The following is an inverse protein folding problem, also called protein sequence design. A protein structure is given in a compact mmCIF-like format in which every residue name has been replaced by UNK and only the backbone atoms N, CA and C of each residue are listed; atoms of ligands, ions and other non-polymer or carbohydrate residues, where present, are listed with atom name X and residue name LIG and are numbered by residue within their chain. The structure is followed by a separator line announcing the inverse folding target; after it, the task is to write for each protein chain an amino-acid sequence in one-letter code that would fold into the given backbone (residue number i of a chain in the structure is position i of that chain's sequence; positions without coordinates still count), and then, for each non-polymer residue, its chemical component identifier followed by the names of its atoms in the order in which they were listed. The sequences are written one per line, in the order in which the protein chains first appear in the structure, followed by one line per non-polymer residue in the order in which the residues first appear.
data_IF_711533681855
#
_entry.id   IF_711533681855
#
_cell.length_a   1.000
_cell.length_b   1.000
_cell.length_c   1.000
_cell.angle_alpha   90.00
_cell.angle_beta   90.00
_cell.angle_gamma   90.00
#
_symmetry.space_group_name_H-M   'P 1'
#
loop_
_entity.id
_entity.type
_entity.pdbx_description
1 polymer ?
#
# COMPACT_ATOMS: atom_id res chain seq x y z
N UNK A 1 13.95 -25.90 -25.21
CA UNK A 1 15.38 -25.05 -24.60
C UNK A 1 14.63 -23.68 -24.59
N UNK A 2 14.59 -23.63 -23.23
CA UNK A 2 14.39 -21.93 -22.35
C UNK A 2 15.52 -21.24 -22.63
N UNK A 3 15.23 -20.26 -23.22
CA UNK A 3 16.31 -19.01 -23.20
C UNK A 3 17.36 -19.10 -21.61
N UNK A 4 18.03 -18.55 -21.27
CA UNK A 4 18.86 -18.68 -20.22
C UNK A 4 18.78 -17.02 -19.58
N UNK A 5 17.65 -16.12 -20.38
CA UNK A 5 17.21 -15.12 -20.08
C UNK A 5 16.23 -15.30 -19.26
N UNK A 6 15.38 -16.22 -19.67
CA UNK A 6 13.73 -16.99 -19.24
C UNK A 6 13.85 -18.27 -17.84
N UNK A 7 15.09 -18.60 -17.74
CA UNK A 7 15.68 -19.20 -16.61
C UNK A 7 15.63 -18.46 -15.11
N UNK A 8 16.46 -17.12 -15.80
CA UNK A 8 17.09 -16.27 -14.93
C UNK A 8 15.73 -15.19 -13.93
N UNK A 9 14.81 -15.21 -15.05
CA UNK A 9 13.83 -14.46 -14.60
C UNK A 9 12.53 -15.50 -13.80
N UNK A 10 12.94 -16.96 -13.78
CA UNK A 10 11.51 -17.47 -13.09
C UNK A 10 12.44 -18.27 -12.23
N UNK A 11 13.73 -17.69 -12.02
CA UNK A 11 14.68 -17.83 -10.32
C UNK A 11 14.33 -16.50 -9.32
N UNK A 12 13.76 -15.18 -10.56
CA UNK A 12 13.67 -14.20 -9.20
C UNK A 12 11.85 -14.06 -8.42
N UNK A 13 11.31 -14.58 -9.42
CA UNK A 13 9.96 -14.56 -8.73
C UNK A 13 9.51 -16.10 -8.71
N UNK A 14 9.40 -16.38 -7.20
CA UNK A 14 9.07 -17.55 -6.88
C UNK A 14 7.80 -18.01 -5.95
N UNK A 15 7.34 -16.49 -5.62
CA UNK A 15 6.12 -16.24 -4.60
C UNK A 15 4.62 -16.43 -5.24
N UNK A 16 3.86 -17.57 -6.00
CA UNK A 16 3.36 -17.71 -6.38
C UNK A 16 2.24 -16.31 -6.19
N UNK A 17 1.67 -16.84 -4.69
CA UNK A 17 0.64 -15.35 -4.62
C UNK A 17 1.02 -14.24 -4.94
N UNK A 18 2.45 -13.93 -4.27
CA UNK A 18 2.70 -12.28 -4.51
C UNK A 18 2.52 -11.83 -5.79
N UNK A 19 3.10 -13.06 -6.70
CA UNK A 19 3.07 -12.47 -8.47
C UNK A 19 1.73 -12.62 -8.87
N UNK A 20 0.87 -13.33 -8.63
CA UNK A 20 -0.51 -13.31 -9.33
C UNK A 20 -1.15 -12.26 -8.58
N UNK A 21 -0.46 -11.31 -7.49
CA UNK A 21 -1.45 -9.88 -7.15
C UNK A 21 -0.36 -8.86 -7.76
N UNK A 22 0.71 -9.53 -8.02
CA UNK A 22 1.58 -8.18 -8.47
C UNK A 22 1.07 -7.95 -10.20
N UNK A 23 0.71 -9.38 -11.09
CA UNK A 23 -0.06 -9.09 -12.33
C UNK A 23 -1.55 -8.75 -12.17
N UNK A 24 -2.55 -9.08 -11.37
CA UNK A 24 -3.52 -8.78 -10.94
C UNK A 24 -3.41 -6.87 -10.62
N UNK A 25 -2.42 -6.21 -9.94
CA UNK A 25 -2.67 -5.00 -9.87
C UNK A 25 -2.20 -4.36 -11.13
N UNK A 26 -1.08 -5.05 -12.18
CA UNK A 26 -0.88 -4.10 -13.04
C UNK A 26 -2.24 -4.25 -13.93
N UNK A 27 -2.93 -5.87 -14.04
CA UNK A 27 -3.81 -5.43 -15.37
C UNK A 27 -4.97 -4.56 -14.44
N UNK A 28 -5.39 -4.51 -12.92
CA UNK A 28 -6.08 -2.93 -12.54
C UNK A 28 -5.54 -1.26 -12.75
N UNK A 29 -4.24 -1.61 -12.78
CA UNK A 29 -3.70 -0.09 -13.08
C UNK A 29 -3.50 0.21 -14.21
N UNK A 30 -3.66 -0.57 -15.37
CA UNK A 30 -3.57 -0.35 -17.00
C UNK A 30 -5.43 0.05 -16.48
N UNK A 31 -6.27 -0.95 -16.10
CA UNK A 31 -7.68 -0.49 -16.17
C UNK A 31 -8.24 1.09 -15.54
N UNK A 32 -7.12 0.93 -14.73
CA UNK A 32 -7.73 2.38 -13.59
C UNK A 32 -7.38 3.75 -14.62
N UNK A 33 -6.19 3.71 -15.27
CA UNK A 33 -5.46 4.60 -15.78
C UNK A 33 -6.68 4.80 -16.85
N UNK A 34 -6.86 4.02 -17.87
CA UNK A 34 -7.58 4.01 -18.92
C UNK A 34 -9.59 4.58 -18.41
N UNK A 35 -9.84 4.46 -17.22
CA UNK A 35 -10.84 5.25 -16.83
C UNK A 35 -10.82 6.25 -16.18
N UNK A 36 -9.36 6.61 -15.82
CA UNK A 36 -9.00 8.04 -14.94
C UNK A 36 -8.91 8.89 -16.35
N UNK A 37 -8.41 8.06 -17.29
CA UNK A 37 -8.83 9.49 -19.16
C UNK A 37 -9.95 9.54 -19.50
N UNK A 38 -11.22 8.89 -19.46
CA UNK A 38 -12.45 8.78 -20.20
C UNK A 38 -13.62 8.87 -19.19
N UNK A 39 -13.31 8.46 -18.13
CA UNK A 39 -14.24 8.55 -16.92
C UNK A 39 -14.40 9.80 -16.11
N UNK A 40 -15.37 11.04 -16.19
CA UNK A 40 -15.38 12.34 -15.89
C UNK A 40 -15.67 12.19 -14.27
N UNK A 41 -16.57 11.61 -13.80
CA UNK A 41 -16.79 11.54 -12.70
C UNK A 41 -15.65 11.87 -11.39
N UNK A 42 -15.61 12.71 -10.60
CA UNK A 42 -15.07 13.36 -9.90
C UNK A 42 -15.06 12.93 -8.14
N UNK A 43 -15.05 13.04 -7.24
CA UNK A 43 -14.92 12.57 -5.94
C UNK A 43 -13.74 13.47 -4.87
N UNK A 44 -14.45 13.98 -4.15
CA UNK A 44 -13.48 15.39 -3.65
C UNK A 44 -12.79 16.16 -4.60
N UNK A 45 -13.08 16.89 -5.95
CA UNK A 45 -12.39 17.75 -6.76
C UNK A 45 -11.13 17.05 -7.52
N UNK A 46 -10.97 15.55 -7.16
CA UNK A 46 -10.10 14.65 -8.39
C UNK A 46 -10.84 13.54 -9.21
N UNK A 47 -10.49 13.05 -9.88
CA UNK A 47 -11.02 11.54 -10.61
C UNK A 47 -11.07 10.35 -9.63
N UNK A 48 -12.17 9.72 -9.87
CA UNK A 48 -12.84 8.76 -8.56
C UNK A 48 -11.38 7.87 -9.08
N UNK A 49 -10.92 7.67 -9.91
CA UNK A 49 -9.88 6.39 -10.20
C UNK A 49 -8.89 6.58 -10.13
N UNK A 50 -8.42 8.44 -9.40
CA UNK A 50 -6.91 8.66 -9.26
C UNK A 50 -6.25 8.41 -7.90
N UNK A 51 -7.37 7.82 -7.13
CA UNK A 51 -7.26 6.54 -5.71
C UNK A 51 -6.44 5.17 -6.14
N UNK A 52 -7.63 5.09 -6.33
CA UNK A 52 -7.55 3.47 -7.21
C UNK A 52 -6.36 3.09 -7.92
N UNK A 53 -5.52 3.66 -9.09
CA UNK A 53 -4.49 4.07 -9.75
C UNK A 53 -3.21 3.80 -8.85
N UNK A 54 -3.09 5.10 -7.98
CA UNK A 54 -2.26 5.10 -7.00
C UNK A 54 -2.02 3.72 -6.24
N UNK A 55 -2.59 2.89 -5.27
CA UNK A 55 -3.07 1.66 -4.62
C UNK A 55 -2.34 0.59 -5.15
N UNK A 56 -3.10 0.52 -7.06
CA UNK A 56 -2.94 -0.55 -7.54
C UNK A 56 -1.12 -0.18 -8.11
N UNK A 57 -0.82 0.99 -8.64
CA UNK A 57 0.66 0.75 -8.71
C UNK A 57 1.77 0.63 -7.78
N UNK A 58 1.34 0.57 -6.30
CA UNK A 58 1.80 0.52 -5.18
C UNK A 58 1.91 -0.62 -4.68
N UNK A 59 0.54 -1.33 -4.77
CA UNK A 59 0.71 -2.68 -4.44
C UNK A 59 1.77 -3.69 -5.79
N UNK A 60 1.54 -3.48 -6.93
CA UNK A 60 2.26 -3.60 -8.08
C UNK A 60 4.10 -3.80 -7.20
N UNK A 61 4.12 -2.78 -7.34
CA UNK A 61 5.60 -2.22 -6.76
C UNK A 61 5.97 -3.52 -5.56
N UNK A 62 5.17 -3.07 -4.69
CA UNK A 62 5.08 -3.76 -3.11
C UNK A 62 5.48 -5.49 -3.10
N UNK A 63 4.27 -5.74 -4.24
CA UNK A 63 4.31 -7.34 -4.31
C UNK A 63 5.17 -8.25 -5.08
N UNK A 64 5.93 -7.37 -6.28
CA UNK A 64 6.57 -7.75 -6.96
C UNK A 64 8.07 -7.70 -6.47
N UNK A 65 8.29 -6.51 -5.26
CA UNK A 65 9.78 -6.69 -4.02
C UNK A 65 9.63 -7.53 -3.88
N UNK A 66 8.09 -8.00 -2.86
CA UNK A 66 8.76 -9.25 -1.84
C UNK A 66 8.75 -10.32 -1.98
N UNK A 67 8.11 -10.97 -3.43
CA UNK A 67 8.20 -11.86 -4.57
C UNK A 67 9.71 -12.11 -4.95
N UNK A 68 10.36 -11.30 -5.57
CA UNK A 68 11.73 -11.12 -5.62
C UNK A 68 12.52 -11.17 -3.81
N UNK A 69 12.64 -10.87 -3.11
CA UNK A 69 12.86 -10.66 -1.90
C UNK A 69 12.97 -12.10 -1.04
N UNK A 70 11.30 -12.88 -1.52
CA UNK A 70 11.56 -13.99 -1.23
C UNK A 70 12.05 -15.46 -1.88
N UNK A 71 12.66 -15.10 -2.87
CA UNK A 71 14.32 -16.12 -3.56
C UNK A 71 15.27 -16.16 -2.74
N UNK A 72 15.12 -14.92 -1.87
CA UNK A 72 16.38 -15.14 -1.05
C UNK A 72 15.81 -15.92 0.92
N UNK A 73 14.69 -16.07 0.95
CA UNK A 73 14.80 -16.69 2.21
C UNK A 73 14.96 -18.28 2.05
N UNK A 74 16.41 -18.22 3.03
CA UNK A 74 17.33 -19.63 3.23
C UNK A 74 16.34 -20.44 4.29
N UNK A 75 15.28 -19.88 5.35
CA UNK A 75 14.82 -20.33 6.83
C UNK A 75 14.11 -20.28 6.60
N UNK A 76 13.24 -21.21 7.52
CA UNK A 76 11.53 -21.28 7.78
C UNK A 76 10.96 -20.49 6.46
N UNK A 77 11.06 -21.39 4.88
CA UNK A 77 10.46 -21.01 3.71
C UNK A 77 9.00 -21.46 3.87
N UNK A 78 8.31 -22.50 4.96
CA UNK A 78 6.89 -22.44 4.66
C UNK A 78 5.77 -21.33 5.62
N UNK A 79 7.04 -20.73 6.54
CA UNK A 79 6.52 -19.80 7.44
C UNK A 79 6.46 -18.84 6.94
N UNK A 80 7.52 -18.29 6.13
CA UNK A 80 7.39 -16.97 5.09
C UNK A 80 6.58 -17.32 3.70
N UNK A 81 6.25 -18.58 3.31
CA UNK A 81 5.20 -18.62 2.47
C UNK A 81 3.77 -18.29 2.95
N UNK A 82 3.63 -18.62 4.10
CA UNK A 82 1.94 -18.18 4.80
C UNK A 82 2.08 -16.91 4.86
N UNK A 83 3.33 -16.29 5.05
CA UNK A 83 2.89 -14.71 5.77
C UNK A 83 2.97 -14.20 4.08
N UNK A 84 3.79 -14.68 3.48
CA UNK A 84 3.53 -13.79 1.82
C UNK A 84 2.12 -14.21 0.82
N UNK A 85 1.65 -15.37 1.25
CA UNK A 85 0.10 -15.66 1.35
C UNK A 85 -0.97 -14.68 1.75
N UNK A 86 -0.61 -14.51 3.02
CA UNK A 86 -1.52 -13.44 3.88
C UNK A 86 -1.55 -12.13 3.11
N UNK A 87 -0.33 -11.35 3.12
CA UNK A 87 0.23 -10.09 2.55
C UNK A 87 -0.28 -10.44 0.98
N UNK A 88 -0.42 -11.13 0.45
CA UNK A 88 -1.20 -11.22 -1.20
C UNK A 88 -2.60 -11.15 -0.91
N UNK A 89 -3.21 -12.20 0.04
CA UNK A 89 -4.53 -12.34 0.07
C UNK A 89 -5.11 -11.25 0.52
N UNK A 90 -4.13 -10.25 2.00
CA UNK A 90 -5.10 -9.16 2.47
C UNK A 90 -5.13 -7.88 1.24
N UNK A 91 -3.75 -7.69 1.06
CA UNK A 91 -3.95 -6.30 -0.51
C UNK A 91 -4.85 -6.88 -1.32
N UNK A 92 -5.04 -7.79 -2.14
CA UNK A 92 -6.83 -7.85 -2.63
C UNK A 92 -8.08 -7.66 -2.15
N UNK A 93 -8.40 -8.42 -0.72
CA UNK A 93 -9.15 -7.56 -0.24
C UNK A 93 -9.09 -5.95 -0.22
N UNK A 94 -7.98 -5.10 0.46
CA UNK A 94 -7.36 -4.39 0.25
C UNK A 94 -8.44 -3.12 -0.84
N UNK A 95 -7.75 -3.72 -2.06
CA UNK A 95 -7.57 -3.21 -3.68
C UNK A 95 -8.78 -3.14 -3.84
N UNK A 96 -9.94 -4.63 -3.72
CA UNK A 96 -11.03 -4.58 -3.97
C UNK A 96 -11.96 -3.75 -3.33
N UNK A 97 -11.53 -3.22 -2.01
CA UNK A 97 -12.46 -2.31 -1.21
C UNK A 97 -12.46 -0.42 -1.54
N UNK A 98 -11.04 -0.48 -1.66
CA UNK A 98 -10.36 1.18 -2.65
C UNK A 98 -11.45 1.18 -4.02
N UNK A 99 -11.14 -0.03 -5.35
CA UNK A 99 -11.81 -0.11 -6.32
C UNK A 99 -13.19 -0.32 -6.13
N UNK A 100 -14.04 -0.70 -5.44
CA UNK A 100 -15.32 -0.97 -5.22
C UNK A 100 -15.80 0.42 -4.77
N UNK A 101 -15.13 1.21 -3.60
CA UNK A 101 -15.96 2.47 -2.83
C UNK A 101 -15.66 3.53 -4.42
N UNK A 102 -14.42 3.32 -4.75
CA UNK A 102 -14.26 4.42 -5.93
C UNK A 102 -15.03 4.44 -7.22
N UNK A 103 -15.50 3.63 -7.46
CA UNK A 103 -16.41 2.73 -8.84
C UNK A 103 -17.97 3.42 -8.05
N UNK A 104 -18.35 2.98 -6.77
CA UNK A 104 -19.49 3.65 -6.57
C UNK A 104 -19.81 5.28 -6.25
N UNK A 105 -18.53 5.91 -6.39
CA UNK A 105 -18.31 7.46 -6.33
C UNK A 105 -18.30 7.29 -4.70
N UNK A 106 -17.75 6.79 -3.95
CA UNK A 106 -17.73 6.53 -2.39
C UNK A 106 -16.05 6.60 -1.93
N UNK A 107 -15.76 7.87 -0.64
CA UNK A 107 -14.41 7.74 -0.07
C UNK A 107 -14.30 5.88 0.91
N UNK A 108 -13.40 5.31 0.28
CA UNK A 108 -13.04 4.11 1.48
C UNK A 108 -12.16 4.16 2.37
N UNK A 109 -11.53 5.76 2.77
CA UNK A 109 -10.91 5.75 3.90
C UNK A 109 -11.51 6.39 4.70
N UNK A 110 -11.48 6.66 6.26
CA UNK A 110 -11.61 7.60 7.07
C UNK A 110 -13.63 7.63 7.22
N UNK A 111 -14.00 7.27 5.83
CA UNK A 111 -15.83 7.44 6.08
C UNK A 111 -16.15 6.64 7.41
N UNK A 112 -17.33 7.19 8.33
CA UNK A 112 -17.18 6.87 8.78
C UNK A 112 -18.66 7.07 9.16
N UNK A 113 -19.50 7.30 8.07
CA UNK A 113 -21.21 7.92 8.06
C UNK A 113 -21.80 7.20 8.04
N UNK A 114 -22.10 5.86 8.48
CA UNK A 114 -22.92 4.95 8.31
C UNK A 114 -22.12 3.90 8.43
N UNK A 115 -23.08 2.80 9.42
CA UNK A 115 -22.70 1.68 9.55
C UNK A 115 -21.59 0.32 8.61
N UNK A 116 -22.54 0.96 7.52
CA UNK A 116 -21.28 0.14 5.89
C UNK A 116 -20.12 0.69 6.24
N UNK A 117 -20.32 2.12 5.93
CA UNK A 117 -19.06 2.47 5.62
C UNK A 117 -17.69 2.36 7.06
N UNK A 118 -17.96 2.04 8.33
CA UNK A 118 -17.49 1.83 8.95
C UNK A 118 -16.96 0.40 9.31
N UNK A 119 -17.94 -0.08 8.44
CA UNK A 119 -17.39 -2.14 8.00
C UNK A 119 -16.35 -1.87 7.05
N UNK A 120 -16.27 -1.45 5.98
CA UNK A 120 -15.74 -1.41 4.97
C UNK A 120 -14.11 -0.58 5.79
N UNK A 121 -14.11 0.66 6.46
CA UNK A 121 -13.21 1.75 7.22
C UNK A 121 -12.07 0.29 8.15
N UNK A 122 -12.80 -0.32 8.62
CA UNK A 122 -12.57 -1.20 9.59
C UNK A 122 -11.82 -2.44 9.21
N UNK A 123 -12.71 -3.01 8.10
CA UNK A 123 -11.98 -3.91 7.32
C UNK A 123 -10.36 -4.12 6.92
N UNK A 124 -10.55 -2.93 6.14
CA UNK A 124 -9.71 -2.45 5.83
C UNK A 124 -8.17 -2.24 6.49
N UNK A 125 -8.68 -1.30 7.67
CA UNK A 125 -7.79 -0.85 8.86
C UNK A 125 -7.03 -1.81 9.30
N UNK A 126 -8.04 -3.35 9.91
CA UNK A 126 -7.41 -4.93 9.78
C UNK A 126 -6.44 -5.72 9.32
N UNK A 127 -7.18 -5.28 7.84
CA UNK A 127 -6.38 -5.92 6.91
C UNK A 127 -5.11 -5.35 7.01
N UNK A 128 -4.88 -4.24 6.58
CA UNK A 128 -3.71 -3.10 6.16
C UNK A 128 -3.03 -3.43 7.87
N UNK A 129 -2.95 -3.94 8.58
CA UNK A 129 -2.12 -3.70 10.12
C UNK A 129 -2.04 -5.25 9.91
N UNK A 130 -2.57 -6.49 9.74
CA UNK A 130 -2.09 -7.42 9.26
C UNK A 130 -1.06 -7.79 8.63
N UNK A 131 -1.37 -6.99 7.26
CA UNK A 131 -0.08 -6.39 6.16
C UNK A 131 1.32 -5.98 6.91
N UNK A 132 1.38 -5.67 7.45
CA UNK A 132 2.46 -4.42 8.55
C UNK A 132 2.89 -5.89 9.39
N UNK A 133 2.28 -5.91 9.74
CA UNK A 133 2.77 -7.28 11.16
C UNK A 133 3.35 -8.60 10.15
N UNK A 134 2.34 -9.06 9.11
CA UNK A 134 3.22 -10.17 8.49
C UNK A 134 4.66 -9.71 7.31
N UNK A 135 4.65 -7.80 7.23
CA UNK A 135 5.80 -7.99 6.36
C UNK A 135 6.54 -7.48 7.51
N UNK A 136 7.39 -7.43 8.64
CA UNK A 136 7.90 -7.54 9.28
C UNK A 136 8.25 -8.93 10.25
N UNK A 137 7.53 -10.10 9.72
CA UNK A 137 7.73 -11.24 10.09
C UNK A 137 8.23 -11.71 9.18
N UNK A 138 8.10 -11.70 7.85
CA UNK A 138 8.69 -12.60 6.78
C UNK A 138 9.98 -11.49 6.45
N UNK A 139 10.00 -10.13 6.56
CA UNK A 139 11.59 -9.25 6.52
C UNK A 139 12.58 -9.77 7.74
N UNK A 140 12.07 -10.38 9.19
CA UNK A 140 13.03 -10.90 9.99
C UNK A 140 12.79 -12.38 9.31
N UNK A 141 12.63 -13.07 8.25
CA UNK A 141 13.03 -14.40 7.72
C UNK A 141 14.02 -14.11 6.91
N UNK A 142 14.15 -12.68 6.20
CA UNK A 142 15.18 -12.34 5.23
C UNK A 142 16.76 -12.02 6.05
N UNK A 143 16.59 -11.15 7.19
CA UNK A 143 17.65 -10.73 7.98
C UNK A 143 19.12 -11.27 8.24
N UNK A 144 18.83 -12.20 8.68
CA UNK A 144 20.11 -12.75 8.59
C UNK A 144 20.30 -14.28 7.10
N UNK A 145 19.90 -13.76 6.04
CA UNK A 145 19.87 -14.73 5.03
C UNK A 145 21.30 -14.33 4.54
N UNK A 146 21.69 -15.99 4.39
CA UNK A 146 23.34 -16.34 4.03
C UNK A 146 23.27 -16.73 2.12
N UNK A 147 22.17 -15.99 1.05
CA UNK A 147 21.79 -16.26 -0.02
C UNK A 147 21.45 -15.00 -1.02
N UNK A 148 21.86 -13.46 0.35
CA UNK A 148 22.60 -12.26 0.08
C UNK A 148 23.87 -12.19 0.14
N UNK A 149 23.96 -11.40 -0.70
CA UNK A 149 25.84 -10.72 -0.29
C UNK A 149 25.50 -9.89 0.85
N UNK A 150 26.51 -9.49 1.54
CA UNK A 150 26.79 -8.39 2.64
C UNK A 150 25.99 -7.25 2.56
N UNK A 151 26.27 -6.58 1.41
CA UNK A 151 25.68 -4.97 1.34
C UNK A 151 24.04 -5.13 0.83
N UNK A 152 23.65 -6.05 0.29
CA UNK A 152 22.83 -6.44 -0.04
C UNK A 152 21.50 -6.67 0.99
N UNK A 153 22.04 -7.31 1.48
CA UNK A 153 21.91 -7.98 3.73
C UNK A 153 21.34 -6.59 4.11
N UNK A 154 22.43 -5.42 4.19
CA UNK A 154 22.69 -4.15 4.64
C UNK A 154 21.77 -3.76 4.54
N UNK A 155 21.45 -3.38 2.47
CA UNK A 155 20.50 -3.05 2.22
C UNK A 155 19.07 -2.88 2.64
N UNK A 156 18.73 -4.46 2.46
CA UNK A 156 17.20 -4.57 2.84
C UNK A 156 17.13 -4.44 4.37
N UNK A 157 17.96 -4.82 5.02
CA UNK A 157 17.90 -4.50 6.60
C UNK A 157 17.45 -2.98 6.63
N UNK A 158 17.98 -2.07 6.53
CA UNK A 158 17.55 -0.53 6.21
C UNK A 158 16.52 -0.04 5.97
N UNK A 159 16.05 -0.65 4.38
CA UNK A 159 15.45 -0.66 3.88
C UNK A 159 14.03 -1.20 4.62
N UNK A 160 13.95 -2.53 5.20
CA UNK A 160 12.91 -2.86 5.40
C UNK A 160 12.45 -1.86 7.35
N UNK A 161 13.29 -1.86 7.85
CA UNK A 161 13.05 -0.75 8.97
C UNK A 161 12.58 0.47 8.41
N UNK A 162 13.04 1.18 7.42
CA UNK A 162 12.09 2.45 6.84
C UNK A 162 10.71 2.56 6.63
N UNK A 163 10.94 1.15 5.90
CA UNK A 163 9.23 1.01 5.20
C UNK A 163 8.29 0.29 6.58
N UNK A 164 8.86 -0.13 7.36
CA UNK A 164 7.69 -0.52 8.59
C UNK A 164 7.52 0.80 9.31
N UNK A 165 8.61 1.46 9.81
CA UNK A 165 8.52 3.03 9.85
C UNK A 165 7.33 3.75 9.16
N UNK A 166 7.62 3.89 7.58
CA UNK A 166 7.26 4.58 7.03
C UNK A 166 5.31 4.30 6.77
N UNK A 167 4.89 2.81 6.55
CA UNK A 167 4.02 1.74 6.74
C UNK A 167 3.03 3.01 8.20
N UNK A 168 3.82 2.59 9.51
CA UNK A 168 3.59 3.18 10.87
C UNK A 168 2.87 3.87 10.97
N UNK A 169 3.26 5.25 9.96
CA UNK A 169 2.87 6.67 10.13
C UNK A 169 1.74 6.49 9.40
N UNK A 170 1.11 5.68 8.73
CA UNK A 170 -0.21 5.82 8.36
C UNK A 170 -1.00 5.01 9.51
N UNK A 171 -0.63 4.93 10.87
CA UNK A 171 -1.27 4.69 11.89
C UNK A 171 -2.11 6.40 12.48
N UNK A 172 -0.59 6.82 12.47
CA UNK A 172 -1.06 8.44 12.73
C UNK A 172 -2.15 9.76 12.24
N UNK A 173 -2.41 8.83 11.01
CA UNK A 173 -3.79 9.75 10.34
C UNK A 173 -4.79 8.98 10.45
N UNK A 174 -5.10 8.12 11.39
CA UNK A 174 -6.22 7.25 11.72
C UNK A 174 -7.29 7.77 12.71
N UNK A 175 -6.61 8.44 13.60
CA UNK A 175 -7.62 9.35 14.87
C UNK A 175 -7.81 10.63 13.55
N UNK A 176 -9.12 10.74 14.59
CA UNK A 176 -9.62 12.16 14.23
C UNK A 176 -9.29 13.50 14.32
N UNK A 177 -9.16 13.97 13.75
CA UNK A 177 -8.58 15.76 14.46
C UNK A 177 -9.84 16.65 15.40
N UNK A 178 -9.35 17.35 16.10
CA UNK A 178 -10.14 18.24 17.42
C UNK A 178 -11.23 19.15 16.59
N UNK A 179 -11.29 19.06 15.47
CA UNK A 179 -12.12 19.98 14.81
C UNK A 179 -13.08 19.24 13.74
N UNK A 180 -12.56 18.04 13.98
CA UNK A 180 -13.49 16.58 13.22
C UNK A 180 -14.73 16.16 14.19
N UNK A 181 -14.26 16.30 15.68
CA UNK A 181 -15.32 15.64 16.50
C UNK A 181 -16.14 16.94 17.34
N UNK A 182 -16.21 18.14 16.72
CA UNK A 182 -16.85 19.08 16.91
C UNK A 182 -18.00 18.81 16.14
N UNK A 183 -19.84 18.60 16.74
CA UNK A 183 -21.18 18.40 16.67
C UNK A 183 -21.54 19.11 15.28
N UNK A 184 -21.03 20.72 15.27
CA UNK A 184 -21.28 21.19 13.68
C UNK A 184 -20.22 20.85 12.45
N UNK A 185 -19.13 20.64 12.70
CA UNK A 185 -18.28 20.05 11.79
C UNK A 185 -18.02 18.73 11.76
N UNK A 186 -18.88 17.79 12.24
CA UNK A 186 -19.13 16.41 12.02
C UNK A 186 -19.27 16.37 10.29
N UNK A 187 -18.80 15.99 9.90
CA UNK A 187 -19.30 15.02 8.16
C UNK A 187 -19.05 13.62 7.51
N UNK A 188 -18.89 12.50 8.84
CA UNK A 188 -18.76 11.84 8.87
C UNK A 188 -17.19 11.22 8.31
N UNK A 189 -16.03 11.94 8.59
CA UNK A 189 -14.94 11.30 8.51
C UNK A 189 -14.10 11.49 9.61
N UNK A 190 -13.13 10.45 9.82
CA UNK A 190 -12.45 10.12 11.12
C UNK A 190 -11.04 9.93 10.84
N UNK A 191 -10.24 11.03 10.71
CA UNK A 191 -8.64 10.71 10.01
C UNK A 191 -8.50 11.84 9.28
N UNK A 192 -7.06 12.12 8.84
CA UNK A 192 -6.82 13.31 8.23
C UNK A 192 -5.66 13.02 7.83
N UNK A 193 -4.64 13.52 6.70
CA UNK A 193 -3.34 13.59 6.02
C UNK A 193 -2.90 14.84 6.63
N UNK A 194 -3.36 15.84 6.48
CA UNK A 194 -2.32 17.18 6.61
C UNK A 194 -1.94 17.32 8.45
N UNK A 195 -1.33 18.21 8.67
CA UNK A 195 -1.10 18.75 9.71
C UNK A 195 -0.48 20.02 9.96
N UNK A 196 -1.47 20.56 10.90
CA UNK A 196 -1.37 22.38 11.10
C UNK A 196 -2.47 22.77 10.24
N UNK A 197 -2.97 22.05 9.22
CA UNK A 197 -4.50 22.44 8.63
C UNK A 197 -5.53 21.55 8.31
N UNK A 198 -6.57 21.61 7.64
CA UNK A 198 -7.61 20.86 7.49
C UNK A 198 -7.24 19.86 6.27
N UNK A 199 -7.35 18.63 6.03
CA UNK A 199 -7.52 18.60 5.00
C UNK A 199 -8.58 18.93 3.70
N UNK A 200 -7.53 18.49 2.12
CA UNK A 200 -8.68 19.18 1.63
C UNK A 200 -8.10 20.80 0.74
N UNK A 201 -7.27 21.43 1.40
CA UNK A 201 -6.85 22.04 0.52
C UNK A 201 -5.63 22.00 -0.30
N UNK A 202 -5.01 23.05 -0.78
CA UNK A 202 -3.88 23.10 -2.28
C UNK A 202 -3.08 22.00 -1.91
N UNK A 203 -2.80 21.08 -3.19
CA UNK A 203 -2.19 19.93 -3.11
C UNK A 203 -1.44 19.81 -4.09
N UNK A 204 -0.37 19.02 -4.57
CA UNK A 204 0.39 18.93 -5.92
C UNK A 204 -0.76 18.05 -6.75
N UNK A 205 -0.37 18.40 -7.69
CA UNK A 205 -1.04 17.80 -8.88
C UNK A 205 -0.62 15.94 -8.89
N UNK A 206 -1.72 14.82 -9.15
CA UNK A 206 -2.06 13.46 -8.91
C UNK A 206 -1.87 13.11 -7.55
N UNK A 207 -0.54 13.76 -6.76
CA UNK A 207 -0.22 13.26 -5.19
C UNK A 207 -1.30 13.41 -4.56
N UNK A 208 -1.81 14.89 -4.04
CA UNK A 208 -2.71 15.67 -3.73
C UNK A 208 -2.21 16.15 -2.27
N UNK A 209 -0.72 16.02 -2.02
CA UNK A 209 0.13 16.55 -0.95
C UNK A 209 0.40 18.03 -0.95
N UNK A 210 -0.53 18.01 0.35
CA UNK A 210 -0.77 19.46 0.57
C UNK A 210 0.87 20.62 0.07
N UNK A 211 0.44 21.81 0.21
CA UNK A 211 1.37 22.87 -0.20
C UNK A 211 1.41 23.67 0.61
N UNK A 212 0.69 23.99 1.34
CA UNK A 212 0.27 24.94 2.71
C UNK A 212 1.12 24.59 4.03
N UNK A 213 0.55 23.10 4.22
CA UNK A 213 1.25 22.45 5.55
C UNK A 213 1.71 20.95 5.28
N UNK A 214 2.03 20.69 6.93
CA UNK A 214 2.50 19.35 6.70
C UNK A 214 1.77 18.54 6.51
N UNK A 215 2.19 17.36 5.41
CA UNK A 215 1.59 15.90 4.86
C UNK A 215 2.37 15.07 5.20
N UNK A 216 1.84 13.72 6.16
CA UNK A 216 1.80 12.46 6.66
C UNK A 216 2.28 11.51 5.30
N UNK A 217 1.49 11.87 4.33
CA UNK A 217 1.49 10.80 3.30
C UNK A 217 2.90 10.76 2.62
N UNK A 218 3.31 12.18 2.56
CA UNK A 218 4.93 12.18 1.54
C UNK A 218 5.55 11.08 2.95
N UNK A 219 5.92 11.31 3.85
CA UNK A 219 6.86 10.25 4.88
C UNK A 219 6.16 9.21 4.98
N UNK A 220 4.92 8.36 4.74
CA UNK A 220 4.64 7.38 4.71
C UNK A 220 4.84 6.93 3.23
N UNK A 221 4.72 7.19 1.97
CA UNK A 221 5.28 7.25 0.50
C UNK A 221 6.75 7.08 0.57
N UNK A 222 7.39 7.65 1.02
CA UNK A 222 8.94 7.57 0.76
C UNK A 222 9.73 6.12 1.92
N UNK A 223 8.92 6.22 2.80
CA UNK A 223 9.48 5.12 4.21
C UNK A 223 8.68 4.25 3.00
N UNK A 224 7.65 3.75 3.00
CA UNK A 224 6.80 2.35 2.42
C UNK A 224 7.52 2.07 1.29
N UNK A 225 8.01 3.09 0.31
CA UNK A 225 8.47 2.72 -1.01
C UNK A 225 10.34 2.29 -0.88
N UNK A 226 10.95 2.95 0.48
CA UNK A 226 12.77 2.45 0.36
C UNK A 226 12.78 1.17 0.48
N UNK A 227 11.91 -0.20 0.25
CA UNK A 227 12.38 -1.15 0.50
C UNK A 227 12.41 -1.52 -1.28
N UNK A 228 11.71 -0.59 -2.43
CA UNK A 228 12.26 -1.03 -3.58
C UNK A 228 13.09 0.01 -4.51
N UNK A 229 14.14 0.88 -3.36
CA UNK A 229 15.08 1.64 -3.86
C UNK A 229 16.07 1.15 -3.28
N UNK A 230 16.07 1.12 -2.21
CA UNK A 230 17.55 0.91 -1.50
C UNK A 230 18.25 -0.61 -1.80
N UNK A 231 17.20 -1.58 -1.86
CA UNK A 231 18.35 -2.86 -2.38
C UNK A 231 18.87 -2.64 -3.66
#
# INVERSE_FOLDING_TARGET
MMSASESRLSTLFTHKALNATAVASLVGALVALTLYAFDSRELLGVSVWEKPLKFLLSALAYTATFSWLYSFVDRRKKFANLMGNLIALLLIVELMAIVGMASAGLTSHFNVSSPFHIGIWSLMATAISVVWGATFILGMSLWNSQLMSRDLRLAVRWALGIALAGMGIAFTMTPPQPQQIEPENWAGIAGAHTVGAADGGPGLPFFGWSTEAGDLRISHFFGLHSIQVLP
#
